data_IF_056933582031
#
_entry.id   IF_056933582031
#
_cell.length_a   1.000
_cell.length_b   1.000
_cell.length_c   1.000
_cell.angle_alpha   90.00
_cell.angle_beta   90.00
_cell.angle_gamma   90.00
#
_symmetry.space_group_name_H-M   'P 1'
#
loop_
_entity.id
_entity.type
_entity.pdbx_description
1 polymer ?
#
# COMPACT_ATOMS: atom_id res chain seq x y z
N UNK A 1 -0.57 -38.90 34.82
CA UNK A 1 0.66 -38.66 34.08
C UNK A 1 0.65 -39.19 32.60
N UNK A 2 0.44 -38.18 31.25
CA UNK A 2 0.48 -38.11 30.13
C UNK A 2 1.28 -38.44 29.37
N UNK A 3 1.49 -39.82 28.44
CA UNK A 3 2.76 -40.66 27.77
C UNK A 3 2.74 -39.56 26.90
N UNK A 4 3.64 -39.03 25.94
CA UNK A 4 3.77 -38.56 24.67
C UNK A 4 4.82 -39.57 23.71
N UNK A 5 3.96 -40.06 22.90
CA UNK A 5 4.97 -41.08 22.02
C UNK A 5 3.76 -41.45 20.52
N UNK A 6 2.47 -40.85 20.51
CA UNK A 6 2.05 -41.24 19.53
C UNK A 6 1.41 -40.44 18.28
N UNK A 7 2.19 -39.35 18.08
CA UNK A 7 1.99 -37.78 17.36
C UNK A 7 2.83 -38.39 15.80
N UNK A 8 3.66 -39.17 15.69
CA UNK A 8 4.52 -39.59 14.31
C UNK A 8 4.04 -40.40 13.53
N UNK A 9 2.52 -39.86 13.15
CA UNK A 9 2.54 -40.16 11.39
C UNK A 9 1.22 -39.20 10.88
N UNK A 10 1.64 -38.42 10.62
CA UNK A 10 0.69 -37.63 9.82
C UNK A 10 0.99 -36.80 8.63
N UNK A 11 1.61 -37.41 7.65
CA UNK A 11 2.11 -36.91 6.07
C UNK A 11 1.93 -37.65 5.23
N UNK A 12 0.17 -38.39 4.67
CA UNK A 12 0.02 -38.24 3.39
C UNK A 12 -1.33 -37.67 3.72
N UNK A 13 -1.56 -36.87 2.02
CA UNK A 13 -3.19 -36.53 1.73
C UNK A 13 -3.80 -35.31 2.62
N UNK A 14 -3.96 -33.71 2.20
CA UNK A 14 -4.17 -33.07 2.67
C UNK A 14 -5.40 -33.00 1.44
N UNK A 15 -6.05 -33.51 1.12
CA UNK A 15 -7.52 -32.58 0.23
C UNK A 15 -8.74 -33.35 0.78
N UNK A 16 -9.14 -31.83 1.42
CA UNK A 16 -10.44 -32.14 2.28
C UNK A 16 -10.57 -30.44 3.00
N UNK A 17 -11.71 -30.43 4.00
CA UNK A 17 -12.09 -29.20 4.03
C UNK A 17 -11.07 -27.97 5.37
N UNK A 18 -10.08 -27.96 5.50
CA UNK A 18 -8.76 -27.21 5.69
C UNK A 18 -9.27 -26.33 4.85
N UNK A 19 -9.21 -26.11 3.62
CA UNK A 19 -9.23 -25.29 2.67
C UNK A 19 -9.48 -24.05 2.48
N UNK A 20 -11.16 -24.49 3.37
CA UNK A 20 -11.98 -23.00 3.33
C UNK A 20 -12.06 -22.22 4.54
N UNK A 21 -11.10 -23.25 6.05
CA UNK A 21 -10.46 -22.32 6.85
C UNK A 21 -9.41 -21.61 7.17
N UNK A 22 -8.45 -22.23 6.02
CA UNK A 22 -7.21 -21.15 5.26
C UNK A 22 -7.68 -20.20 4.89
N UNK A 23 -8.36 -19.98 3.52
CA UNK A 23 -9.41 -19.25 2.89
C UNK A 23 -9.79 -17.80 3.96
N UNK A 24 -10.62 -18.45 4.91
CA UNK A 24 -11.33 -17.28 5.67
C UNK A 24 -10.45 -16.59 6.54
N UNK A 25 -8.91 -17.98 7.69
CA UNK A 25 -7.91 -17.11 8.24
C UNK A 25 -6.87 -15.80 7.40
N UNK A 26 -6.96 -16.25 5.66
CA UNK A 26 -6.16 -15.71 5.04
C UNK A 26 -6.75 -14.16 5.13
N UNK A 27 -7.85 -14.39 5.13
CA UNK A 27 -8.77 -12.91 4.70
C UNK A 27 -8.88 -12.23 5.67
N UNK A 28 -8.94 -12.79 6.83
CA UNK A 28 -8.73 -12.15 8.49
C UNK A 28 -7.16 -11.21 8.63
N UNK A 29 -6.37 -12.33 8.34
CA UNK A 29 -5.02 -11.53 8.35
C UNK A 29 -5.07 -10.31 7.19
N UNK A 30 -5.59 -10.73 6.24
CA UNK A 30 -5.30 -9.61 4.63
C UNK A 30 -6.41 -8.28 5.76
N UNK A 31 -7.17 -8.84 6.31
CA UNK A 31 -7.71 -7.15 7.09
C UNK A 31 -7.03 -6.60 8.06
N UNK A 32 -6.58 -7.51 8.92
CA UNK A 32 -5.58 -6.94 10.41
C UNK A 32 -4.68 -5.83 9.71
N UNK A 33 -3.87 -6.44 8.68
CA UNK A 33 -3.08 -5.78 7.41
C UNK A 33 -3.08 -4.62 7.18
N UNK A 34 -4.41 -4.66 6.26
CA UNK A 34 -4.92 -3.24 6.02
C UNK A 34 -5.37 -2.31 7.41
N UNK A 35 -5.77 -2.97 8.34
CA UNK A 35 -6.05 -1.64 9.57
C UNK A 35 -5.08 -1.27 9.99
N UNK A 36 -3.96 -1.85 9.82
CA UNK A 36 -2.45 -1.89 10.14
C UNK A 36 -2.03 -0.58 9.57
N UNK A 37 -1.91 -1.08 8.10
CA UNK A 37 -1.55 0.30 7.11
C UNK A 37 -2.28 1.36 7.03
N UNK A 38 -3.49 1.49 7.14
CA UNK A 38 -4.27 2.46 7.74
C UNK A 38 -4.31 3.57 8.64
N UNK A 39 -3.84 2.77 10.08
CA UNK A 39 -3.69 3.26 11.04
C UNK A 39 -2.15 4.09 11.47
N UNK A 40 -1.52 4.12 9.97
CA UNK A 40 -0.11 5.09 9.95
C UNK A 40 -0.92 6.44 10.11
N UNK A 41 -0.35 7.33 10.34
CA UNK A 41 -0.56 8.84 10.12
C UNK A 41 0.22 9.62 8.79
N UNK A 42 2.09 9.15 9.72
CA UNK A 42 2.66 9.80 8.94
C UNK A 42 4.03 8.75 8.27
N UNK A 43 4.40 7.77 8.92
CA UNK A 43 5.08 7.07 8.39
C UNK A 43 4.78 5.51 9.15
N UNK A 44 5.05 4.41 7.75
CA UNK A 44 4.82 3.22 8.24
C UNK A 44 5.78 2.47 7.77
N UNK A 45 6.84 1.67 8.73
CA UNK A 45 7.61 0.63 9.05
C UNK A 45 7.45 -0.63 9.09
N UNK A 46 7.71 -1.19 8.04
CA UNK A 46 7.81 -2.75 8.08
C UNK A 46 8.83 -3.58 7.97
N UNK A 47 9.11 -4.54 9.24
CA UNK A 47 10.11 -5.32 9.32
C UNK A 47 10.19 -7.00 9.15
N UNK A 48 10.82 -7.46 8.57
CA UNK A 48 10.68 -9.15 8.74
C UNK A 48 12.43 -10.04 8.86
N UNK A 49 12.00 -10.93 9.61
CA UNK A 49 13.71 -11.70 10.01
C UNK A 49 14.30 -12.47 8.79
N UNK A 50 15.42 -12.30 8.37
CA UNK A 50 15.88 -13.41 7.47
C UNK A 50 15.99 -14.22 7.90
N UNK A 51 16.20 -14.96 9.32
CA UNK A 51 16.72 -16.40 9.76
C UNK A 51 15.74 -16.14 11.26
N UNK A 52 15.35 -17.04 11.57
CA UNK A 52 15.38 -17.08 12.94
C UNK A 52 15.18 -18.52 13.56
N UNK A 53 15.59 -18.62 15.32
CA UNK A 53 15.88 -19.78 15.56
C UNK A 53 14.39 -20.57 16.04
N UNK A 54 14.02 -21.38 15.52
CA UNK A 54 12.85 -22.10 15.66
C UNK A 54 13.28 -24.06 16.36
N UNK A 55 13.36 -23.82 17.87
CA UNK A 55 13.89 -25.02 18.66
C UNK A 55 15.60 -25.11 18.87
N UNK A 56 15.89 -26.19 18.42
CA UNK A 56 17.43 -26.27 17.81
C UNK A 56 17.70 -26.31 16.68
N UNK A 57 17.03 -25.27 15.63
CA UNK A 57 17.27 -25.19 14.42
C UNK A 57 16.99 -23.59 13.77
N UNK A 58 18.19 -23.16 13.06
CA UNK A 58 17.64 -21.64 12.23
C UNK A 58 16.75 -21.86 11.41
N UNK A 59 15.98 -21.54 10.75
CA UNK A 59 14.93 -21.21 9.61
C UNK A 59 14.75 -20.01 9.47
N UNK A 60 15.16 -20.27 7.64
CA UNK A 60 14.66 -18.62 6.94
C UNK A 60 13.53 -18.34 7.16
N UNK A 61 13.44 -17.03 7.69
CA UNK A 61 12.34 -16.05 7.48
C UNK A 61 12.15 -15.70 6.13
N UNK A 62 10.95 -16.26 5.90
CA UNK A 62 10.10 -15.45 4.34
C UNK A 62 9.49 -14.05 4.52
N UNK A 63 9.55 -13.03 3.93
CA UNK A 63 8.37 -11.61 4.03
C UNK A 63 7.01 -12.37 3.93
N UNK A 64 6.29 -11.57 4.69
CA UNK A 64 4.82 -11.45 4.30
C UNK A 64 4.06 -11.27 2.99
N UNK A 65 3.13 -12.71 2.55
CA UNK A 65 2.86 -12.15 1.14
C UNK A 65 1.93 -10.66 0.82
N UNK A 66 1.74 -9.85 2.02
CA UNK A 66 1.05 -8.78 1.48
C UNK A 66 1.62 -7.65 1.62
N UNK A 67 3.19 -8.07 1.70
CA UNK A 67 4.24 -6.69 1.48
C UNK A 67 4.42 -6.69 0.12
N UNK A 68 4.57 -7.67 -0.45
CA UNK A 68 4.56 -7.59 -2.20
C UNK A 68 3.45 -7.02 -2.50
N UNK A 69 2.28 -7.41 -2.26
CA UNK A 69 0.68 -7.05 -2.45
C UNK A 69 0.35 -5.29 -2.58
N UNK A 70 1.26 -5.02 -1.55
CA UNK A 70 1.07 -3.54 -1.16
C UNK A 70 1.78 -2.34 -2.31
N UNK A 71 2.81 -3.10 -2.80
CA UNK A 71 3.24 -2.45 -4.31
C UNK A 71 4.61 -1.18 -3.28
N UNK A 72 4.60 -1.39 -2.29
CA UNK A 72 5.44 -0.15 -1.74
C UNK A 72 6.31 0.79 -2.34
N UNK A 73 7.31 -0.48 -3.16
CA UNK A 73 8.14 -0.09 -3.67
C UNK A 73 7.70 1.11 -5.22
N UNK A 74 6.55 0.53 -6.25
CA UNK A 74 5.67 1.67 -6.71
C UNK A 74 5.66 3.35 -6.75
N UNK A 75 6.83 3.80 -7.07
CA UNK A 75 6.94 5.52 -6.90
C UNK A 75 5.40 5.75 -7.14
N UNK A 76 4.46 6.07 -6.25
CA UNK A 76 3.56 7.04 -6.53
C UNK A 76 3.56 8.48 -7.21
N UNK A 77 3.57 8.74 -8.44
CA UNK A 77 3.84 10.15 -8.99
C UNK A 77 3.80 11.23 -8.01
N UNK A 78 4.93 11.73 -7.30
CA UNK A 78 5.31 12.95 -6.56
C UNK A 78 5.16 13.96 -7.52
N UNK A 79 4.25 14.50 -7.75
CA UNK A 79 3.90 16.09 -8.54
C UNK A 79 4.70 16.81 -8.14
N UNK A 80 6.37 17.34 -8.68
CA UNK A 80 6.94 17.99 -8.55
C UNK A 80 6.08 19.06 -8.10
N UNK A 81 6.36 20.11 -7.05
CA UNK A 81 6.06 21.01 -6.42
C UNK A 81 6.41 22.05 -6.68
N UNK A 82 7.29 22.08 -7.98
CA UNK A 82 7.66 23.42 -8.47
C UNK A 82 6.57 23.41 -9.66
N UNK A 83 6.66 22.08 -10.65
CA UNK A 83 5.79 22.09 -11.76
C UNK A 83 3.97 22.54 -10.90
N UNK A 84 3.67 22.10 -10.07
CA UNK A 84 2.42 23.08 -9.85
C UNK A 84 2.27 24.39 -9.42
N UNK A 85 3.01 24.65 -9.08
CA UNK A 85 3.24 26.29 -8.49
C UNK A 85 3.98 26.75 -9.78
N UNK A 86 4.02 26.27 -11.22
CA UNK A 86 4.51 27.02 -12.70
C UNK A 86 3.04 26.73 -13.44
N UNK A 87 2.68 25.77 -12.84
CA UNK A 87 1.14 25.86 -13.84
C UNK A 87 0.09 26.77 -13.27
N UNK A 88 0.09 26.87 -11.70
CA UNK A 88 -0.62 27.51 -11.70
C UNK A 88 -0.32 29.09 -11.78
N UNK A 89 0.98 29.84 -11.83
CA UNK A 89 1.71 31.06 -12.42
C UNK A 89 0.82 31.03 -14.03
N UNK A 90 0.93 29.82 -15.03
CA UNK A 90 0.56 30.43 -16.24
C UNK A 90 -1.14 30.59 -16.09
N UNK A 91 -1.81 30.01 -15.45
CA UNK A 91 -2.99 30.07 -15.24
C UNK A 91 -3.76 31.40 -15.26
N UNK A 92 -2.80 31.69 -13.81
CA UNK A 92 -3.44 33.87 -13.89
C UNK A 92 -2.86 34.07 -14.70
N UNK A 93 -1.73 34.04 -15.24
CA UNK A 93 -1.33 35.04 -16.16
C UNK A 93 -2.54 35.31 -17.51
N UNK A 94 -2.71 33.49 -18.00
CA UNK A 94 -3.34 33.53 -19.14
C UNK A 94 -5.17 34.49 -18.79
N UNK A 95 -5.71 34.04 -17.41
CA UNK A 95 -6.81 35.02 -17.11
C UNK A 95 -6.60 35.86 -16.73
N UNK A 96 -5.64 36.64 -16.52
CA UNK A 96 -5.20 38.01 -16.70
C UNK A 96 -4.50 38.58 -18.51
N UNK A 97 -4.43 37.55 -19.13
CA UNK A 97 -4.85 38.55 -20.63
C UNK A 97 -6.27 38.44 -20.74
N UNK A 98 -6.77 37.60 -20.61
CA UNK A 98 -8.68 37.17 -21.17
C UNK A 98 -8.89 38.53 -20.56
N UNK A 99 -9.06 38.96 -19.24
CA UNK A 99 -9.75 39.98 -18.69
C UNK A 99 -9.06 41.11 -18.91
N UNK A 100 -7.92 41.49 -19.81
CA UNK A 100 -7.47 42.69 -20.14
C UNK A 100 -7.63 43.10 -21.66
N UNK A 101 -8.20 41.63 -22.56
CA UNK A 101 -8.60 41.50 -23.48
C UNK A 101 -9.97 41.84 -23.53
N UNK A 102 -10.72 41.30 -22.34
CA UNK A 102 -12.11 41.70 -22.58
C UNK A 102 -12.34 43.02 -21.94
N UNK A 103 -11.62 44.03 -21.19
CA UNK A 103 -11.87 45.05 -20.57
C UNK A 103 -11.35 45.99 -22.19
N UNK A 104 -10.41 45.82 -23.04
CA UNK A 104 -10.00 46.28 -24.39
C UNK A 104 -11.55 46.64 -25.15
N UNK A 105 -11.69 45.35 -25.35
CA UNK A 105 -12.89 45.08 -25.78
C UNK A 105 -14.45 45.77 -25.40
N UNK A 106 -14.24 46.33 -24.53
CA UNK A 106 -15.67 46.48 -24.18
C UNK A 106 -15.58 48.19 -24.19
N UNK A 107 -14.05 48.60 -24.13
CA UNK A 107 -13.88 50.20 -24.46
C UNK A 107 -13.99 50.69 -25.60
N UNK A 108 -13.57 49.57 -26.53
CA UNK A 108 -13.41 49.71 -28.30
C UNK A 108 -14.95 50.03 -28.73
N UNK A 109 -16.34 49.24 -27.84
CA UNK A 109 -17.63 49.14 -28.26
C UNK A 109 -18.44 50.28 -28.05
N UNK A 110 -18.17 51.68 -27.59
CA UNK A 110 -18.79 53.06 -27.49
C UNK A 110 -18.52 54.00 -28.19
N UNK A 111 -19.23 53.79 -29.60
CA UNK A 111 -18.86 54.75 -30.49
C UNK A 111 -20.10 54.44 -31.72
#
# INVERSE_FOLDING_TARGET
PFKPGDDDKAMSEATGPMSESIVQRLQEERRLMYVGITRAQRSLSVSWTKKRKKGREMVAGLPSRFIAEMALEKSTTKEDPREKLKALRAEFARKASDSAAAAAAADQGIG
#
